data_IF_846821992550
#
_entry.id   IF_846821992550
#
_cell.length_a   1.000
_cell.length_b   1.000
_cell.length_c   1.000
_cell.angle_alpha   90.00
_cell.angle_beta   90.00
_cell.angle_gamma   90.00
#
_symmetry.space_group_name_H-M   'P 1'
#
loop_
_entity.id
_entity.type
_entity.pdbx_description
1 polymer ?
#
# COMPACT_ATOMS: atom_id res chain seq x y z
N UNK A 1 4.09 21.43 -28.38
CA UNK A 1 3.50 20.23 -29.37
C UNK A 1 3.37 19.13 -28.22
N UNK A 2 2.72 18.95 -27.49
CA UNK A 2 2.57 17.59 -26.25
C UNK A 2 2.92 16.34 -26.84
N UNK A 3 4.17 15.71 -26.60
CA UNK A 3 3.95 14.43 -27.13
C UNK A 3 2.56 13.47 -27.07
N UNK A 4 2.39 12.72 -28.09
CA UNK A 4 1.20 11.91 -28.24
C UNK A 4 1.93 10.55 -27.12
N UNK A 5 1.06 10.08 -26.55
CA UNK A 5 1.16 9.07 -25.93
C UNK A 5 0.85 8.00 -26.81
N UNK A 6 1.65 7.25 -27.17
CA UNK A 6 1.28 6.21 -28.12
C UNK A 6 0.42 5.53 -27.50
N UNK A 7 -0.72 5.19 -28.40
CA UNK A 7 -1.57 4.02 -28.54
C UNK A 7 -1.06 2.32 -29.19
N UNK A 8 -0.92 1.81 -28.60
CA UNK A 8 -0.31 0.48 -28.89
C UNK A 8 -0.48 -0.73 -27.47
N UNK A 9 -0.56 -1.21 -26.86
CA UNK A 9 -1.52 -2.66 -27.85
C UNK A 9 -2.32 -3.94 -26.76
N UNK A 10 -2.92 -4.59 -27.12
CA UNK A 10 -3.59 -5.57 -26.12
C UNK A 10 -3.29 -5.69 -24.80
N UNK A 11 -4.67 -6.51 -24.25
CA UNK A 11 -5.01 -7.33 -23.30
C UNK A 11 -3.43 -7.39 -21.92
N UNK A 12 -3.82 -6.15 -20.59
CA UNK A 12 -2.51 -6.59 -20.01
C UNK A 12 -2.39 -7.58 -18.99
N UNK A 13 -1.75 -8.28 -18.64
CA UNK A 13 -1.12 -9.16 -18.09
C UNK A 13 -0.96 -8.80 -16.82
N UNK A 14 -2.56 -9.24 -16.30
CA UNK A 14 -2.75 -8.59 -15.12
C UNK A 14 -2.25 -9.98 -13.75
N UNK A 15 -1.34 -9.25 -12.86
CA UNK A 15 -1.24 -10.09 -11.63
C UNK A 15 -1.98 -9.43 -10.92
N UNK A 16 -2.19 -10.60 -9.42
CA UNK A 16 -3.11 -10.00 -8.60
C UNK A 16 -2.20 -10.76 -7.00
N UNK A 17 -2.20 -9.49 -6.04
CA UNK A 17 -1.60 -9.96 -4.76
C UNK A 17 -3.02 -9.53 -3.63
N UNK A 18 -3.01 -10.35 -3.15
CA UNK A 18 -4.14 -10.44 -2.31
C UNK A 18 -3.73 -10.73 -0.48
N UNK A 19 -4.04 -9.75 -0.03
CA UNK A 19 -3.36 -9.93 1.40
C UNK A 19 -4.59 -10.14 2.59
N UNK A 20 -4.83 -11.66 2.68
CA UNK A 20 -6.20 -12.38 3.31
C UNK A 20 -6.18 -11.45 4.75
N UNK A 21 -4.69 -10.93 5.06
CA UNK A 21 -4.89 -10.59 6.38
C UNK A 21 -5.73 -8.88 6.64
N UNK A 22 -5.99 -8.44 5.23
CA UNK A 22 -6.55 -7.22 5.30
C UNK A 22 -7.78 -7.04 5.49
N UNK A 23 -7.73 -5.62 6.35
CA UNK A 23 -9.41 -5.84 6.65
C UNK A 23 -10.50 -5.83 6.60
N UNK A 24 -10.89 -5.48 4.94
CA UNK A 24 -11.96 -5.73 4.44
C UNK A 24 -11.98 -7.38 3.91
N UNK A 25 -10.34 -7.72 3.58
CA UNK A 25 -10.15 -9.23 3.01
C UNK A 25 -10.49 -10.36 4.00
N UNK A 26 -10.53 -10.05 4.99
CA UNK A 26 -10.67 -10.61 6.36
C UNK A 26 -12.16 -11.69 6.33
N UNK A 27 -12.67 -10.26 5.97
CA UNK A 27 -14.45 -10.87 5.59
C UNK A 27 -14.77 -10.92 4.41
N UNK A 28 -14.55 -10.50 3.06
CA UNK A 28 -14.65 -10.52 2.26
C UNK A 28 -13.69 -11.52 1.32
N UNK A 29 -13.15 -12.02 1.46
CA UNK A 29 -11.62 -12.73 1.23
C UNK A 29 -12.55 -13.75 -0.39
N UNK A 30 -13.39 -14.61 -0.06
CA UNK A 30 -14.56 -15.71 -0.71
C UNK A 30 -14.95 -14.54 -1.71
N UNK A 31 -15.34 -13.66 -1.34
CA UNK A 31 -16.09 -12.90 -2.74
C UNK A 31 -15.21 -12.29 -3.69
N UNK A 32 -13.92 -12.08 -3.06
CA UNK A 32 -12.65 -11.70 -3.82
C UNK A 32 -12.30 -12.47 -4.56
N UNK A 33 -11.74 -13.88 -4.30
CA UNK A 33 -11.56 -15.18 -4.92
C UNK A 33 -12.10 -15.60 -6.15
N UNK A 34 -13.71 -15.54 -5.12
CA UNK A 34 -14.68 -15.65 -6.86
C UNK A 34 -14.73 -14.54 -7.73
N UNK A 35 -14.63 -13.54 -7.69
CA UNK A 35 -14.41 -12.44 -8.77
C UNK A 35 -13.14 -12.90 -9.59
N UNK A 36 -12.16 -13.19 -8.90
CA UNK A 36 -10.83 -13.64 -9.39
C UNK A 36 -11.19 -14.96 -10.98
N UNK A 37 -12.01 -15.56 -10.12
CA UNK A 37 -11.85 -17.02 -11.02
C UNK A 37 -12.61 -16.98 -11.63
N UNK A 38 -13.29 -15.68 -12.07
CA UNK A 38 -14.13 -15.72 -13.59
C UNK A 38 -13.22 -14.76 -14.59
N UNK A 39 -11.71 -14.62 -14.11
CA UNK A 39 -10.86 -13.97 -15.29
C UNK A 39 -9.29 -15.45 -14.49
N UNK A 40 -9.80 -16.41 -15.43
CA UNK A 40 -8.93 -17.35 -15.24
C UNK A 40 -7.23 -16.69 -16.06
N UNK A 41 -7.34 -15.43 -16.85
CA UNK A 41 -6.52 -15.25 -17.61
C UNK A 41 -5.43 -14.34 -16.12
N UNK A 42 -5.48 -13.76 -15.40
CA UNK A 42 -5.16 -12.79 -14.42
C UNK A 42 -4.32 -14.03 -13.09
N UNK A 43 -3.08 -14.04 -13.43
CA UNK A 43 -2.01 -14.76 -12.01
C UNK A 43 -2.77 -14.18 -10.47
N UNK A 44 -2.62 -15.10 -9.75
CA UNK A 44 -3.44 -14.47 -8.42
C UNK A 44 -1.87 -15.40 -7.55
N UNK A 45 -1.87 -14.89 -6.89
CA UNK A 45 -1.39 -14.83 -5.12
C UNK A 45 -1.85 -14.18 -3.96
N UNK A 46 -1.86 -15.15 -3.15
CA UNK A 46 -1.88 -14.69 -1.59
C UNK A 46 -0.95 -14.09 -0.66
N UNK A 47 -0.88 -13.43 -0.76
CA UNK A 47 0.20 -12.63 0.58
C UNK A 47 0.30 -12.18 1.99
N UNK A 48 1.14 -12.40 2.36
CA UNK A 48 0.70 -12.59 4.16
C UNK A 48 2.34 -12.26 4.74
N UNK A 49 3.30 -12.67 4.33
CA UNK A 49 5.00 -11.91 4.29
C UNK A 49 5.43 -11.08 3.04
N UNK A 50 6.37 -10.71 3.72
CA UNK A 50 7.62 -10.49 2.50
C UNK A 50 7.71 -11.31 1.76
N UNK A 51 8.26 -12.06 2.07
CA UNK A 51 8.96 -13.68 1.40
C UNK A 51 7.82 -14.07 0.49
N UNK A 52 6.66 -13.80 0.76
CA UNK A 52 5.57 -14.41 -0.49
C UNK A 52 5.34 -13.39 -1.20
N UNK A 53 5.43 -12.03 -0.91
CA UNK A 53 5.62 -10.40 -2.09
C UNK A 53 6.49 -11.07 -2.89
N UNK A 54 7.74 -11.52 -2.33
CA UNK A 54 8.78 -11.82 -3.09
C UNK A 54 8.97 -12.83 -4.64
N UNK A 55 8.64 -13.91 -3.76
CA UNK A 55 7.78 -15.26 -4.88
C UNK A 55 6.79 -14.95 -5.55
N UNK A 56 5.97 -13.88 -5.26
CA UNK A 56 4.77 -14.21 -6.01
C UNK A 56 5.50 -12.69 -6.91
N UNK A 57 6.17 -12.03 -6.69
CA UNK A 57 6.99 -10.41 -8.25
C UNK A 57 7.43 -11.45 -8.94
N UNK A 58 8.32 -12.53 -8.20
CA UNK A 58 9.40 -12.76 -9.20
C UNK A 58 8.85 -14.19 -10.33
N UNK A 59 7.46 -14.22 -9.88
CA UNK A 59 6.28 -15.65 -10.57
C UNK A 59 6.00 -14.44 -11.85
N UNK A 60 5.26 -13.56 -11.29
CA UNK A 60 4.69 -12.25 -12.10
C UNK A 60 5.73 -11.94 -12.95
N UNK A 61 6.76 -11.67 -12.56
CA UNK A 61 7.82 -11.14 -13.90
C UNK A 61 8.21 -12.49 -14.52
N UNK A 62 8.23 -13.84 -14.41
CA UNK A 62 8.61 -14.70 -15.75
C UNK A 62 7.05 -15.10 -16.41
N UNK A 63 5.92 -14.31 -15.57
CA UNK A 63 4.67 -14.68 -16.64
C UNK A 63 4.64 -13.23 -17.57
N UNK A 64 5.57 -12.30 -17.91
CA UNK A 64 5.36 -11.04 -18.16
C UNK A 64 4.17 -10.07 -17.73
N UNK A 65 3.69 -9.92 -16.59
CA UNK A 65 2.80 -9.61 -15.74
C UNK A 65 3.36 -7.61 -15.86
N UNK A 66 2.49 -6.91 -16.63
CA UNK A 66 2.50 -5.34 -16.88
C UNK A 66 1.39 -4.88 -15.89
N UNK A 67 0.41 -5.61 -15.65
CA UNK A 67 -0.38 -4.53 -15.03
C UNK A 67 -0.35 -5.24 -13.01
N UNK A 68 0.41 -4.98 -11.51
CA UNK A 68 0.11 -5.74 -10.82
C UNK A 68 -1.45 -4.90 -9.92
N UNK A 69 -2.00 -5.56 -9.86
CA UNK A 69 -3.35 -5.30 -8.96
C UNK A 69 -2.72 -5.99 -7.16
N UNK A 70 -2.88 -4.77 -6.21
CA UNK A 70 -2.25 -5.05 -4.92
C UNK A 70 -4.28 -4.78 -3.87
N UNK A 71 -4.61 -5.87 -3.92
CA UNK A 71 -5.76 -6.12 -2.50
C UNK A 71 -4.75 -6.24 -1.42
N UNK A 72 -4.40 -4.98 -0.59
CA UNK A 72 -4.20 -4.85 0.83
C UNK A 72 -4.04 -3.74 1.61
N UNK A 73 -3.73 -3.44 2.72
CA UNK A 73 -3.65 -1.63 3.23
C UNK A 73 -2.28 -1.40 2.94
N UNK A 74 -2.06 0.16 3.41
CA UNK A 74 -0.61 0.63 3.30
C UNK A 74 0.61 -0.31 3.23
N UNK A 75 0.81 -0.99 4.60
CA UNK A 75 1.68 -1.64 5.10
C UNK A 75 1.74 -3.28 3.88
N UNK A 76 1.06 -2.96 2.69
CA UNK A 76 1.11 -4.63 1.67
C UNK A 76 1.81 -3.76 0.34
N UNK A 77 1.13 -2.71 0.59
CA UNK A 77 1.56 -1.58 -0.70
C UNK A 77 3.07 -1.23 -0.24
N UNK A 78 3.64 -0.68 0.67
CA UNK A 78 5.13 -0.54 1.13
C UNK A 78 5.70 -2.11 1.00
N UNK A 79 5.49 -3.15 1.56
CA UNK A 79 5.97 -3.94 1.36
C UNK A 79 6.28 -4.55 -0.18
N UNK A 80 5.29 -4.42 -1.16
CA UNK A 80 5.88 -4.30 -2.79
C UNK A 80 6.59 -3.75 -3.09
N UNK A 81 5.85 -2.12 -2.96
CA UNK A 81 6.95 -1.75 -3.51
C UNK A 81 8.45 -1.80 -2.87
N UNK A 82 8.97 -1.70 -1.59
CA UNK A 82 9.93 -2.30 -1.36
C UNK A 82 10.94 -3.42 -1.94
N UNK A 83 10.19 -4.78 -2.10
CA UNK A 83 10.72 -5.89 -2.86
C UNK A 83 11.01 -5.09 -4.22
N UNK A 84 9.90 -4.48 -5.01
CA UNK A 84 10.29 -3.95 -6.50
C UNK A 84 11.28 -3.25 -6.68
N UNK A 85 11.79 -2.35 -5.64
CA UNK A 85 13.01 -1.24 -5.78
C UNK A 85 14.43 -1.66 -5.15
N UNK A 86 14.17 -2.80 -4.08
CA UNK A 86 15.29 -3.83 -3.44
C UNK A 86 15.65 -4.85 -4.64
N UNK A 87 14.85 -5.34 -5.24
CA UNK A 87 15.37 -6.67 -6.01
C UNK A 87 15.10 -6.48 -7.64
N UNK A 88 14.13 -5.49 -7.96
CA UNK A 88 14.02 -5.37 -9.52
C UNK A 88 13.75 -6.09 -10.07
N UNK A 89 12.57 -7.33 -9.78
CA UNK A 89 12.63 -8.89 -10.53
C UNK A 89 12.04 -8.44 -12.01
N UNK A 90 11.69 -6.91 -12.55
CA UNK A 90 11.07 -7.25 -14.09
C UNK A 90 12.05 -6.37 -14.42
N UNK A 91 12.24 -6.88 -15.64
CA UNK A 91 13.19 -5.91 -16.77
C UNK A 91 12.47 -4.81 -17.65
N UNK A 92 11.23 -4.50 -16.89
CA UNK A 92 10.23 -3.01 -17.02
C UNK A 92 9.99 -3.25 -16.31
N UNK A 93 9.48 -1.85 -15.30
CA UNK A 93 8.51 -1.82 -14.46
C UNK A 93 6.99 -1.83 -14.69
N UNK A 94 6.27 -2.67 -13.69
CA UNK A 94 4.42 -2.73 -14.26
C UNK A 94 3.84 -2.12 -13.43
N UNK A 95 2.77 -1.56 -14.68
CA UNK A 95 1.76 -0.72 -13.49
C UNK A 95 1.54 -1.16 -12.53
N UNK A 96 1.30 -0.15 -11.45
CA UNK A 96 0.52 -0.75 -10.08
C UNK A 96 -1.17 0.00 -9.96
N UNK A 97 -1.82 -1.07 -9.34
CA UNK A 97 -3.43 -0.53 -9.44
C UNK A 97 -3.46 -1.22 -7.75
N UNK A 98 -3.74 -0.16 -6.86
CA UNK A 98 -4.49 -0.42 -5.41
C UNK A 98 -6.00 -0.66 -5.14
N UNK A 99 -5.96 -1.54 -4.86
CA UNK A 99 -7.73 -1.76 -4.20
C UNK A 99 -7.92 -1.77 -2.81
N UNK A 100 -8.66 -0.85 -2.13
CA UNK A 100 -9.03 -0.49 -1.05
C UNK A 100 -9.19 -1.73 0.31
N UNK A 101 -8.12 -2.06 0.74
CA UNK A 101 -7.99 -3.35 1.73
C UNK A 101 -7.82 -2.91 3.05
N UNK A 102 -7.00 -2.21 3.55
CA UNK A 102 -7.03 -1.38 4.80
C UNK A 102 -8.16 -0.65 5.81
N UNK A 103 -7.47 -0.41 6.43
CA UNK A 103 -8.38 0.33 7.63
C UNK A 103 -8.10 1.72 7.85
N UNK A 104 -7.27 2.29 6.99
CA UNK A 104 -7.01 3.78 7.32
C UNK A 104 -6.49 3.84 5.90
N UNK A 105 -6.24 3.34 4.47
CA UNK A 105 -6.39 4.02 3.29
C UNK A 105 -5.55 4.89 2.94
N UNK A 106 -4.94 5.07 3.59
CA UNK A 106 -4.06 6.21 2.72
C UNK A 106 -3.14 6.51 1.19
N UNK A 107 -2.79 5.25 1.18
CA UNK A 107 -2.34 5.41 -0.22
C UNK A 107 -3.63 4.81 -1.50
N UNK A 108 -4.25 3.92 -0.80
CA UNK A 108 -5.45 3.73 -1.58
C UNK A 108 -6.60 5.04 -1.81
N UNK A 109 -6.73 5.78 -1.02
CA UNK A 109 -7.28 7.00 -1.02
C UNK A 109 -6.83 8.35 -2.43
N UNK A 110 -5.59 7.61 -2.42
CA UNK A 110 -4.42 8.82 -2.92
C UNK A 110 -4.26 8.25 -4.80
N UNK A 111 -3.97 6.90 -4.86
CA UNK A 111 -3.97 6.46 -5.96
C UNK A 111 -4.57 5.34 -6.34
N UNK A 112 -5.63 4.61 -5.63
CA UNK A 112 -6.20 3.34 -5.62
C UNK A 112 -7.26 3.48 -6.07
N UNK A 113 -8.31 2.66 -6.42
CA UNK A 113 -9.89 2.33 -7.03
C UNK A 113 -10.61 2.52 -5.78
N UNK A 114 -11.06 3.91 -5.72
CA UNK A 114 -12.09 3.67 -4.19
C UNK A 114 -13.57 2.91 -4.28
N UNK A 115 -13.72 2.70 -2.69
CA UNK A 115 -15.08 1.89 -2.92
C UNK A 115 -14.97 -0.28 -2.98
N UNK A 116 -15.44 -0.58 -3.66
CA UNK A 116 -16.09 -2.00 -3.99
C UNK A 116 -14.97 -2.57 -4.18
N UNK A 117 -13.88 -3.36 -3.90
CA UNK A 117 -12.84 -4.42 -4.77
C UNK A 117 -13.43 -5.12 -5.61
N UNK A 118 -14.67 -5.75 -5.62
CA UNK A 118 -14.93 -6.50 -6.50
C UNK A 118 -15.65 -6.04 -7.50
N UNK A 119 -15.99 -4.66 -7.61
CA UNK A 119 -16.66 -4.40 -8.62
C UNK A 119 -15.71 -3.28 -9.55
N UNK A 120 -14.58 -3.08 -8.42
CA UNK A 120 -13.44 -2.94 -9.30
C UNK A 120 -12.80 -3.71 -9.68
N UNK A 121 -12.16 -5.13 -9.76
CA UNK A 121 -12.01 -6.09 -10.53
C UNK A 121 -12.49 -6.54 -11.51
N UNK A 122 -14.10 -6.19 -11.08
CA UNK A 122 -14.96 -6.67 -12.78
C UNK A 122 -14.76 -5.59 -13.80
N UNK A 123 -14.49 -4.47 -13.27
CA UNK A 123 -14.28 -3.19 -14.18
C UNK A 123 -13.05 -3.28 -14.71
N UNK A 124 -12.16 -3.98 -14.09
CA UNK A 124 -10.75 -3.59 -14.75
C UNK A 124 -10.59 -4.93 -15.34
N UNK A 125 -11.49 -6.35 -15.17
CA UNK A 125 -11.76 -7.12 -16.33
C UNK A 125 -12.19 -7.44 -16.96
N UNK A 126 -13.44 -6.15 -17.27
CA UNK A 126 -13.91 -5.88 -18.69
C UNK A 126 -13.15 -5.18 -19.51
N UNK A 127 -12.54 -4.36 -18.67
CA UNK A 127 -11.68 -3.30 -19.05
C UNK A 127 -10.54 -4.06 -20.64
N UNK A 128 -9.85 -5.18 -19.71
CA UNK A 128 -8.62 -5.81 -19.97
C UNK A 128 -9.26 -6.53 -21.56
N UNK A 129 -10.57 -7.36 -21.21
CA UNK A 129 -10.67 -7.89 -22.16
C UNK A 129 -11.70 -7.43 -23.55
N UNK A 130 -12.41 -6.33 -23.57
CA UNK A 130 -13.08 -5.64 -24.14
C UNK A 130 -12.24 -4.35 -24.69
N UNK A 131 -11.20 -3.60 -24.09
CA UNK A 131 -10.66 -2.53 -24.49
C UNK A 131 -11.23 -1.34 -23.72
N UNK A 132 -12.78 -1.20 -23.48
CA UNK A 132 -13.61 -0.41 -23.23
C UNK A 132 -12.97 0.64 -22.36
N UNK A 133 -12.73 1.75 -21.89
CA UNK A 133 -12.55 2.48 -20.84
C UNK A 133 -11.61 3.24 -20.81
N UNK A 134 -11.27 4.54 -19.99
CA UNK A 134 -10.50 5.39 -19.48
C UNK A 134 -9.74 4.73 -18.47
N UNK A 135 -8.39 4.57 -18.67
CA UNK A 135 -7.25 4.34 -17.59
C UNK A 135 -6.50 5.49 -17.75
N UNK A 136 -6.50 6.61 -16.49
CA UNK A 136 -5.95 7.52 -15.76
C UNK A 136 -4.92 6.94 -15.33
N UNK A 137 -3.53 7.06 -16.07
CA UNK A 137 -2.39 6.71 -14.86
C UNK A 137 -1.82 8.06 -14.58
N UNK A 138 -1.53 8.09 -12.84
CA UNK A 138 -1.27 8.99 -12.37
C UNK A 138 0.36 7.96 -11.93
N UNK A 139 1.70 9.27 -11.61
CA UNK A 139 2.39 8.97 -11.29
C UNK A 139 2.32 9.67 -9.74
N UNK A 140 3.05 9.13 -9.07
CA UNK A 140 3.80 9.50 -7.57
C UNK A 140 5.22 9.20 -7.13
N UNK A 141 5.83 10.29 -6.34
CA UNK A 141 7.22 10.01 -5.63
C UNK A 141 6.96 8.97 -5.05
N UNK A 142 7.86 8.09 -4.98
CA UNK A 142 8.23 7.26 -3.40
C UNK A 142 9.66 7.41 -3.06
N UNK A 143 9.15 7.09 -1.82
CA UNK A 143 10.21 7.71 -0.69
C UNK A 143 10.93 6.53 -0.24
N UNK A 144 12.37 6.44 -0.12
CA UNK A 144 13.56 5.81 0.47
C UNK A 144 13.58 6.27 1.43
N UNK A 145 13.49 5.26 2.60
CA UNK A 145 14.04 5.28 3.79
C UNK A 145 15.14 4.16 4.27
N UNK A 146 16.14 4.49 4.64
CA UNK A 146 17.44 3.91 5.07
C UNK A 146 17.95 4.16 6.43
N UNK A 147 17.84 3.37 7.22
CA UNK A 147 18.19 3.47 8.25
C UNK A 147 19.06 3.06 8.82
N UNK A 148 20.54 3.55 9.57
CA UNK A 148 22.22 2.56 9.70
C UNK A 148 21.52 0.81 10.48
N UNK A 149 22.07 0.16 9.85
CA UNK A 149 21.28 -1.19 10.46
C UNK A 149 19.65 -2.12 10.23
N UNK A 150 19.29 -1.21 9.50
CA UNK A 150 18.14 -1.89 8.57
C UNK A 150 17.99 -1.67 7.20
N UNK A 151 16.84 -2.48 6.80
CA UNK A 151 16.97 -2.81 5.78
C UNK A 151 15.83 -1.60 4.32
N UNK A 152 16.63 -1.33 3.62
CA UNK A 152 15.91 -0.20 3.19
C UNK A 152 14.60 -0.28 2.65
N UNK A 153 13.19 0.35 3.09
CA UNK A 153 11.90 0.49 2.81
C UNK A 153 11.58 1.52 1.70
N UNK A 154 10.50 1.06 0.83
CA UNK A 154 10.16 2.01 0.22
C UNK A 154 8.69 2.22 0.37
N UNK A 155 8.19 3.65 0.45
CA UNK A 155 7.00 3.73 0.44
C UNK A 155 5.85 4.89 -0.09
N UNK A 156 5.11 6.08 -0.21
CA UNK A 156 4.44 6.85 -0.34
C UNK A 156 4.39 8.09 0.47
N UNK A 157 4.36 7.66 1.80
CA UNK A 157 3.99 8.71 2.98
C UNK A 157 5.40 8.42 4.13
N UNK A 158 5.35 9.46 4.96
CA UNK A 158 6.24 9.17 5.87
C UNK A 158 5.43 10.04 7.08
N UNK A 159 5.34 9.35 8.26
CA UNK A 159 5.16 9.90 9.54
C UNK A 159 5.98 9.68 10.77
N UNK A 160 6.18 11.11 11.07
CA UNK A 160 7.51 10.96 12.26
C UNK A 160 6.72 10.63 13.95
N UNK A 161 7.54 10.69 14.54
CA UNK A 161 7.65 9.70 15.61
C UNK A 161 5.78 9.93 16.48
N UNK A 162 5.68 10.95 16.51
CA UNK A 162 3.89 11.50 17.09
C UNK A 162 3.05 11.16 16.39
N UNK A 163 3.32 10.47 14.96
CA UNK A 163 2.19 9.70 14.82
C UNK A 163 1.83 8.00 14.95
N UNK A 164 3.34 7.77 14.71
CA UNK A 164 3.62 6.47 14.85
C UNK A 164 3.18 5.40 16.75
N UNK A 165 3.38 6.59 17.72
CA UNK A 165 3.27 6.34 18.49
C UNK A 165 1.39 6.31 19.09
N UNK A 166 1.00 7.36 18.14
CA UNK A 166 -0.81 7.07 18.20
C UNK A 166 -1.00 5.95 17.49
N UNK A 167 -0.63 5.57 16.58
CA UNK A 167 -1.15 4.26 15.66
C UNK A 167 -0.54 2.62 16.48
N UNK A 168 0.22 2.98 17.33
CA UNK A 168 0.96 1.89 18.35
C UNK A 168 -0.26 2.02 19.25
N UNK A 169 -0.27 3.25 20.34
CA UNK A 169 -1.42 3.40 21.12
C UNK A 169 -2.81 2.70 20.98
N UNK A 170 -3.33 3.03 19.69
CA UNK A 170 -4.49 2.34 19.07
C UNK A 170 -4.38 0.93 19.26
N UNK A 171 -3.24 0.53 18.41
CA UNK A 171 -3.25 -1.45 18.30
C UNK A 171 -2.87 -2.06 19.14
N UNK A 172 -2.06 -1.53 20.65
CA UNK A 172 -1.99 -1.97 21.72
C UNK A 172 -3.12 -2.03 22.77
N UNK A 173 -3.61 -0.81 23.01
CA UNK A 173 -4.85 -0.74 23.86
C UNK A 173 -6.29 -0.97 23.34
N UNK A 174 -6.61 -1.33 22.13
CA UNK A 174 -8.25 -0.56 21.96
C UNK A 174 -8.24 -2.01 20.89
N UNK A 175 -7.86 -3.13 21.46
CA UNK A 175 -8.76 -4.73 21.55
C UNK A 175 -9.80 -5.03 22.63
N UNK A 176 -9.87 -4.10 22.89
CA UNK A 176 -11.54 -4.09 24.02
C UNK A 176 -11.78 -2.88 24.34
N UNK A 177 -13.42 -2.87 24.23
CA UNK A 177 -14.44 -1.71 24.04
C UNK A 177 -14.45 -0.80 23.24
N UNK A 178 -15.41 -0.93 21.87
CA UNK A 178 -16.67 -0.48 21.64
C UNK A 178 -16.59 0.32 20.75
N UNK A 179 -15.53 1.42 20.56
CA UNK A 179 -15.41 2.66 20.05
C UNK A 179 -14.99 2.50 18.38
N UNK A 180 -15.95 2.04 17.67
CA UNK A 180 -15.34 1.92 16.11
C UNK A 180 -15.41 3.25 15.19
N UNK A 181 -14.74 4.09 14.53
CA UNK A 181 -14.57 5.29 13.80
C UNK A 181 -13.75 6.00 13.97
N UNK A 182 -13.62 6.71 12.75
CA UNK A 182 -12.69 8.02 12.90
C UNK A 182 -13.05 9.19 14.20
N UNK A 183 -14.32 9.14 14.69
CA UNK A 183 -14.17 9.76 16.38
C UNK A 183 -13.50 9.67 17.17
N UNK A 184 -12.99 8.15 17.31
CA UNK A 184 -11.98 7.70 18.46
C UNK A 184 -10.35 7.77 18.01
N UNK A 185 -10.21 8.59 16.62
CA UNK A 185 -9.11 8.85 16.32
C UNK A 185 -8.59 10.35 16.47
N UNK A 186 -9.89 10.77 15.95
CA UNK A 186 -9.88 12.56 16.94
C UNK A 186 -9.90 12.60 17.76
N UNK A 187 -9.99 11.64 18.70
CA UNK A 187 -10.16 11.68 20.61
C UNK A 187 -8.93 11.58 21.24
N UNK A 188 -8.06 10.89 20.23
CA UNK A 188 -6.76 9.97 20.80
C UNK A 188 -6.22 11.12 20.79
N UNK A 189 -6.50 11.92 19.23
CA UNK A 189 -5.58 12.99 18.78
C UNK A 189 -5.72 14.00 19.31
N UNK A 190 -7.09 14.84 19.82
CA UNK A 190 -6.97 15.65 20.99
C UNK A 190 -6.48 15.37 21.98
N UNK A 191 -6.20 13.72 22.87
CA UNK A 191 -5.97 13.81 24.06
C UNK A 191 -4.77 14.06 24.05
N UNK A 192 -3.69 13.79 22.78
CA UNK A 192 -2.36 13.71 22.91
C UNK A 192 -1.77 15.18 22.67
N UNK A 193 -2.37 15.78 21.64
CA UNK A 193 -2.28 17.39 21.51
C UNK A 193 -2.59 18.37 22.84
N UNK A 194 -3.87 17.78 23.77
CA UNK A 194 -3.26 18.28 25.18
C UNK A 194 -2.60 17.77 26.05
N UNK A 195 -2.28 17.08 26.14
CA UNK A 195 -0.95 16.30 26.90
C UNK A 195 0.31 16.96 26.46
N UNK A 196 0.33 17.15 25.55
CA UNK A 196 1.31 17.96 25.03
C UNK A 196 1.90 19.25 25.11
N UNK A 197 0.52 20.17 25.27
CA UNK A 197 0.00 21.57 25.54
C UNK A 197 -0.01 21.19 26.85
N UNK A 198 0.05 20.19 27.42
CA UNK A 198 0.20 20.60 29.41
C UNK A 198 1.20 20.62 29.92
N UNK A 199 2.53 20.20 29.07
CA UNK A 199 4.17 19.59 29.67
C UNK A 199 4.45 20.88 29.23
N UNK A 200 4.83 21.58 30.48
CA UNK A 200 5.99 22.89 30.33
C UNK A 200 7.20 22.33 29.56
N UNK A 201 8.20 23.17 28.71
CA UNK A 201 9.04 22.33 27.95
C UNK A 201 10.19 21.70 28.40
N UNK A 202 10.43 20.70 27.87
CA UNK A 202 11.98 20.05 28.49
C UNK A 202 12.79 20.54 27.33
N UNK A 203 13.66 21.23 27.42
CA UNK A 203 14.97 21.77 26.57
C UNK A 203 16.19 20.73 26.72
N UNK A 204 16.03 20.02 25.68
CA UNK A 204 17.57 19.30 26.00
C UNK A 204 18.51 20.16 25.54
N UNK A 205 19.38 20.06 26.38
CA UNK A 205 20.43 20.65 26.30
C UNK A 205 21.66 19.90 25.12
N UNK A 206 22.17 20.14 24.22
CA UNK A 206 23.16 19.06 23.51
C UNK A 206 24.68 20.02 24.17
N UNK A 207 25.53 18.75 24.68
CA UNK A 207 26.76 18.83 24.68
C UNK A 207 27.74 18.80 23.50
N UNK A 208 28.37 19.84 22.88
CA UNK A 208 29.35 19.85 21.55
C UNK A 208 30.90 19.20 22.28
N UNK A 209 30.65 18.11 21.86
CA UNK A 209 32.86 17.87 21.73
C UNK A 209 33.07 18.36 20.36
N UNK A 210 34.42 19.27 20.92
CA UNK A 210 35.47 19.69 19.59
C UNK A 210 36.40 18.99 19.83
N UNK A 211 36.34 18.06 19.07
CA UNK A 211 37.92 17.61 18.29
C UNK A 211 38.72 18.47 17.77
N UNK A 212 39.93 19.12 18.64
CA UNK A 212 41.48 19.64 18.17
C UNK A 212 41.78 18.33 17.45
N UNK A 213 42.62 19.15 15.80
CA UNK A 213 43.39 18.25 14.99
C UNK A 213 44.44 17.69 15.24
#
# INVERSE_FOLDING_TARGET
MAPAISESDHASRIGILTNPLSGSNRKGLETISQTISEYPQAFHHNVQTPQDIYEALFDFASHKVDLIVISGGDGTVQAVLTVLFNHQPFAKQPQLLVLEAGTTNMIAGDVGVLGDQNKALRRLFQWAQTGNGSVTKIQRPVIRLQVPGYEVKYGMFFGAASISQGIQYYHKKMHNKGLRGFPGICLTLARYLWAAFRRPGQSATACRIEYGL
#
